data_IF_540577333978
#
_entry.id   IF_540577333978
#
_cell.length_a   1.000
_cell.length_b   1.000
_cell.length_c   1.000
_cell.angle_alpha   90.00
_cell.angle_beta   90.00
_cell.angle_gamma   90.00
#
_symmetry.space_group_name_H-M   'P 1'
#
loop_
_entity.id
_entity.type
_entity.pdbx_description
1 polymer ?
#
# COMPACT_ATOMS: atom_id res chain seq x y z
N UNK A 1 4.27 2.11 2.42
CA UNK A 1 3.21 1.03 2.53
C UNK A 1 3.57 0.59 3.62
N UNK A 2 2.42 0.37 4.58
CA UNK A 2 2.65 -0.56 5.55
C UNK A 2 1.91 -1.96 5.55
N UNK A 3 2.83 -2.97 6.36
CA UNK A 3 2.58 -4.30 6.04
C UNK A 3 1.02 -4.39 6.42
N UNK A 4 -0.06 -3.78 7.50
CA UNK A 4 -0.95 -4.18 7.57
C UNK A 4 -2.12 -3.71 6.93
N UNK A 5 -2.09 -2.79 5.97
CA UNK A 5 -2.76 -2.45 5.12
C UNK A 5 -3.63 -2.73 4.57
N UNK A 6 -3.66 -4.17 4.00
CA UNK A 6 -4.15 -5.15 3.55
C UNK A 6 -4.72 -6.24 4.19
N UNK A 7 -5.00 -6.26 5.68
CA UNK A 7 -5.72 -6.96 6.30
C UNK A 7 -7.31 -6.58 6.32
N UNK A 8 -8.17 -7.60 6.32
CA UNK A 8 -9.86 -7.32 6.01
C UNK A 8 -10.16 -6.61 7.83
N UNK A 9 -11.26 -5.93 7.05
CA UNK A 9 -11.83 -5.55 8.48
C UNK A 9 -11.29 -4.62 9.22
N UNK A 10 -11.06 -4.42 10.22
CA UNK A 10 -10.77 -3.93 12.00
C UNK A 10 -8.97 -4.84 11.97
N UNK A 11 -9.02 -5.52 11.60
CA UNK A 11 -7.81 -5.99 11.87
C UNK A 11 -6.17 -5.31 11.74
N UNK A 12 -6.97 -4.47 10.69
CA UNK A 12 -5.19 -3.50 10.66
C UNK A 12 -5.37 -2.27 11.55
N UNK A 13 -6.77 -2.11 12.35
CA UNK A 13 -6.85 -0.93 13.36
C UNK A 13 -6.28 -1.60 15.14
N UNK A 14 -7.32 -2.57 15.26
CA UNK A 14 -7.46 -3.11 16.79
C UNK A 14 -6.64 -4.46 16.98
N UNK A 15 -5.41 -4.20 17.38
CA UNK A 15 -4.88 -5.44 18.10
C UNK A 15 -4.17 -4.76 19.36
N UNK A 16 -4.63 -5.96 20.22
CA UNK A 16 -4.33 -5.95 21.63
C UNK A 16 -2.61 -5.87 22.49
N UNK A 17 -1.93 -6.07 21.08
CA UNK A 17 -0.27 -5.94 21.51
C UNK A 17 0.04 -5.80 19.97
N UNK A 18 1.70 -5.27 19.70
CA UNK A 18 2.21 -4.87 19.12
C UNK A 18 2.50 -6.32 18.20
N UNK A 19 2.82 -7.27 18.61
CA UNK A 19 3.37 -8.89 18.44
C UNK A 19 2.14 -9.20 17.60
N UNK A 20 0.60 -8.83 17.66
CA UNK A 20 -0.52 -9.27 17.14
C UNK A 20 -0.19 -8.49 15.70
N UNK A 21 0.19 -7.07 15.52
CA UNK A 21 0.17 -7.35 14.45
C UNK A 21 1.57 -7.63 13.60
N UNK A 22 2.35 -7.98 13.87
CA UNK A 22 3.37 -8.30 13.15
C UNK A 22 2.95 -10.15 12.63
N UNK A 23 2.01 -10.94 13.62
CA UNK A 23 1.94 -12.09 13.26
C UNK A 23 0.39 -11.89 12.24
N UNK A 24 -0.27 -10.89 12.44
CA UNK A 24 -1.35 -10.51 11.34
C UNK A 24 -0.60 -9.92 9.98
N UNK A 25 0.04 -9.28 9.72
CA UNK A 25 0.80 -9.13 8.92
C UNK A 25 1.58 -9.94 7.67
N UNK A 26 1.83 -11.31 8.41
CA UNK A 26 2.36 -12.27 7.70
C UNK A 26 1.39 -13.00 7.13
N UNK A 27 -0.10 -12.78 6.83
CA UNK A 27 -0.80 -13.26 5.73
C UNK A 27 -1.12 -12.37 4.79
N UNK A 28 -0.70 -11.00 4.71
CA UNK A 28 -0.41 -10.27 3.13
C UNK A 28 0.44 -11.09 2.49
N UNK A 29 -0.28 -11.09 1.19
CA UNK A 29 0.79 -11.61 0.08
C UNK A 29 0.87 -10.56 -0.78
N UNK A 30 2.33 -10.79 -1.98
CA UNK A 30 2.44 -9.92 -2.73
C UNK A 30 1.43 -9.93 -3.65
N UNK A 31 0.87 -11.13 -4.22
CA UNK A 31 -0.20 -10.85 -4.86
C UNK A 31 -1.39 -10.12 -4.05
N UNK A 32 -1.53 -9.99 -3.22
CA UNK A 32 -2.81 -8.97 -2.40
C UNK A 32 -2.37 -7.43 -2.43
N UNK A 33 -0.97 -7.36 -1.99
CA UNK A 33 -0.29 -5.89 -2.45
C UNK A 33 -0.90 -5.77 -4.14
N UNK A 34 0.11 -6.39 -5.04
CA UNK A 34 -0.33 -6.20 -6.34
C UNK A 34 -1.70 -5.80 -7.26
N UNK A 35 -2.61 -6.37 -6.32
CA UNK A 35 -3.92 -6.27 -6.80
C UNK A 35 -4.72 -5.15 -6.30
N UNK A 36 -4.20 -4.21 -5.73
CA UNK A 36 -4.58 -3.03 -4.86
C UNK A 36 -3.50 -1.55 -5.08
N UNK A 37 -2.39 -1.68 -5.33
CA UNK A 37 -1.60 -0.97 -5.36
C UNK A 37 -0.61 -1.52 -6.33
N UNK A 38 -0.08 -0.61 -7.33
CA UNK A 38 0.90 -0.92 -8.28
C UNK A 38 2.48 -1.06 -7.42
N UNK A 39 3.17 -2.03 -7.95
CA UNK A 39 4.31 -2.49 -7.09
C UNK A 39 4.73 -3.02 -8.22
N UNK A 40 6.14 -2.96 -8.31
CA UNK A 40 7.14 -3.11 -9.12
C UNK A 40 8.38 -1.53 -9.55
N UNK A 41 9.07 -2.10 -10.71
CA UNK A 41 10.40 -1.15 -10.86
C UNK A 41 9.58 -0.09 -12.05
N UNK A 42 8.12 -0.95 -12.98
CA UNK A 42 7.49 0.06 -13.92
C UNK A 42 6.88 0.90 -13.40
N UNK A 43 7.33 2.12 -14.03
CA UNK A 43 6.85 3.40 -13.41
C UNK A 43 5.25 3.92 -14.14
N UNK A 44 5.04 3.52 -15.25
CA UNK A 44 3.98 3.42 -16.14
C UNK A 44 2.38 3.15 -15.24
N UNK A 45 2.44 2.25 -14.70
CA UNK A 45 1.21 1.81 -13.86
C UNK A 45 1.16 2.74 -12.62
N UNK A 46 1.62 3.30 -11.78
CA UNK A 46 1.98 4.87 -10.84
C UNK A 46 1.88 6.10 -11.66
N UNK A 47 1.79 6.41 -12.58
CA UNK A 47 1.35 7.67 -13.29
C UNK A 47 -0.12 7.76 -13.85
N UNK A 48 -0.46 6.41 -14.40
CA UNK A 48 -1.56 6.43 -14.80
C UNK A 48 -2.42 5.87 -13.82
N UNK A 49 -2.47 6.07 -12.92
CA UNK A 49 -3.29 6.01 -11.55
C UNK A 49 -3.53 7.38 -11.01
N UNK A 50 -1.71 8.25 -11.63
CA UNK A 50 -1.53 9.47 -10.96
C UNK A 50 -2.30 10.51 -11.70
N UNK A 51 -2.64 10.22 -13.21
CA UNK A 51 -3.65 11.00 -13.63
C UNK A 51 -5.05 11.21 -13.26
N UNK A 52 -5.53 10.27 -12.71
CA UNK A 52 -6.92 10.53 -12.33
C UNK A 52 -7.01 11.34 -11.29
N UNK A 53 -6.16 11.69 -10.18
CA UNK A 53 -6.23 12.71 -9.13
C UNK A 53 -5.71 14.23 -9.80
N UNK A 54 -4.96 14.42 -10.95
CA UNK A 54 -5.05 15.67 -11.89
C UNK A 54 -5.93 15.88 -13.02
N UNK A 55 -6.81 14.60 -13.17
CA UNK A 55 -8.14 15.27 -13.68
C UNK A 55 -9.13 15.53 -12.58
N UNK A 56 -9.11 15.29 -11.66
CA UNK A 56 -10.11 15.54 -10.50
C UNK A 56 -9.58 17.02 -9.87
N UNK A 57 -8.44 17.60 -10.73
CA UNK A 57 -8.35 18.83 -10.27
C UNK A 57 -6.98 18.76 -8.83
N UNK A 58 -6.53 18.11 -8.42
CA UNK A 58 -5.70 17.67 -7.31
C UNK A 58 -4.15 18.49 -7.46
N UNK A 59 -3.90 19.62 -7.15
CA UNK A 59 -2.50 20.51 -7.41
C UNK A 59 -1.31 19.63 -7.10
N UNK A 60 -1.31 18.49 -5.67
CA UNK A 60 -0.13 17.66 -5.62
C UNK A 60 -0.66 16.13 -4.72
N UNK A 61 0.35 15.70 -5.29
CA UNK A 61 0.23 14.05 -4.92
C UNK A 61 1.38 13.60 -3.76
N UNK A 62 1.01 13.44 -3.27
CA UNK A 62 2.55 12.61 -2.44
C UNK A 62 2.42 11.62 -2.45
N UNK A 63 3.85 10.53 -3.14
CA UNK A 63 4.08 9.04 -3.14
C UNK A 63 5.28 9.05 -2.07
N UNK A 64 4.57 8.00 -0.94
CA UNK A 64 5.67 7.29 -0.24
C UNK A 64 6.00 6.14 -1.01
N UNK A 65 7.44 6.07 -1.06
CA UNK A 65 7.68 4.96 -2.28
C UNK A 65 8.59 4.32 -0.94
N UNK A 66 8.29 3.12 -0.70
CA UNK A 66 9.34 2.09 0.47
C UNK A 66 10.33 2.28 -0.41
N UNK A 67 11.17 2.52 0.89
CA UNK A 67 13.24 2.15 0.30
C UNK A 67 13.35 1.33 -0.30
N UNK A 68 14.32 1.62 -1.36
CA UNK A 68 13.88 0.42 -2.07
C UNK A 68 15.33 -0.82 -1.16
N UNK A 69 14.89 -1.69 -0.43
CA UNK A 69 15.83 -2.18 -0.16
C UNK A 69 16.75 -3.10 -1.36
N UNK A 70 18.47 -2.42 -1.23
CA UNK A 70 19.22 -2.77 -1.45
C UNK A 70 19.56 -4.11 -1.38
#
# INVERSE_FOLDING_TARGET
MWPIEHLPGELGQNFPTPAHFEQASSLVTAEAVERSVPAGPDAEPYLDRNRQFADAGVDEVYVLAPELAA
#
